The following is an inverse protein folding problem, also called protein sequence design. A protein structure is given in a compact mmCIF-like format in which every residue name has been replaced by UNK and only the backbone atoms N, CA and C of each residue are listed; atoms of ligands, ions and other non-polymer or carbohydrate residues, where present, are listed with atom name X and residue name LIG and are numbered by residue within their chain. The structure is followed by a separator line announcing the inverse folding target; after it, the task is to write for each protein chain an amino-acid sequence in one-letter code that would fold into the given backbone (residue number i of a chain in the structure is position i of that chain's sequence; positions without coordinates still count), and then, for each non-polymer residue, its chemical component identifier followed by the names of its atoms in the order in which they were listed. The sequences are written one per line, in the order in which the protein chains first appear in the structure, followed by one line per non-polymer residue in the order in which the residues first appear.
data_IF_598708255962
#
_entry.id   IF_598708255962
#
_cell.length_a   1.000
_cell.length_b   1.000
_cell.length_c   1.000
_cell.angle_alpha   90.00
_cell.angle_beta   90.00
_cell.angle_gamma   90.00
#
_symmetry.space_group_name_H-M   'P 1'
#
loop_
_entity.id
_entity.type
_entity.pdbx_description
1 polymer ?
#
# COMPACT_ATOMS: atom_id res chain seq x y z
N UNK A 1 -17.51 44.56 49.75
CA UNK A 1 -16.56 44.04 48.78
C UNK A 1 -16.10 42.63 48.67
N UNK A 2 -16.56 41.91 47.77
CA UNK A 2 -15.81 40.30 47.14
C UNK A 2 -15.11 40.97 45.89
N UNK A 3 -13.87 41.04 46.18
CA UNK A 3 -12.87 40.71 45.06
C UNK A 3 -12.81 39.26 44.21
N UNK A 4 -13.37 39.40 42.76
CA UNK A 4 -13.23 38.32 42.48
C UNK A 4 -11.35 37.43 41.82
N UNK A 5 -10.69 36.82 42.20
CA UNK A 5 -9.46 36.05 41.55
C UNK A 5 -9.49 35.56 40.35
N UNK A 6 -9.09 36.38 39.19
CA UNK A 6 -9.44 35.51 37.81
C UNK A 6 -8.23 34.25 37.90
N UNK A 7 -8.89 33.27 38.05
CA UNK A 7 -7.58 32.24 37.45
C UNK A 7 -7.57 32.08 35.97
N UNK A 8 -6.29 32.76 36.31
CA UNK A 8 -5.21 32.89 34.43
C UNK A 8 -5.29 31.04 34.43
N UNK A 9 -5.62 30.32 33.06
CA UNK A 9 -5.54 29.03 32.51
C UNK A 9 -4.29 28.68 32.74
N UNK A 10 -3.38 28.65 33.01
CA UNK A 10 -1.63 28.30 32.36
C UNK A 10 -2.42 27.17 31.17
N UNK A 11 -2.22 27.21 30.27
CA UNK A 11 -2.47 26.87 28.87
C UNK A 11 -1.28 25.48 28.89
N UNK A 12 -1.32 24.26 29.51
CA UNK A 12 -0.15 23.76 29.12
C UNK A 12 0.17 23.63 27.25
N UNK A 13 1.33 24.16 26.93
CA UNK A 13 1.92 23.89 26.05
C UNK A 13 2.39 22.72 26.29
N UNK A 14 1.51 21.80 24.59
CA UNK A 14 2.01 20.15 24.99
C UNK A 14 3.35 20.32 24.28
N UNK A 15 4.45 19.83 24.89
CA UNK A 15 5.61 20.12 24.56
C UNK A 15 5.41 18.67 23.39
N UNK A 16 5.71 18.76 22.15
CA UNK A 16 5.81 18.16 21.12
C UNK A 16 6.98 17.34 21.46
N UNK A 17 6.30 16.13 21.98
CA UNK A 17 7.48 15.14 22.31
C UNK A 17 8.34 14.53 21.08
N UNK A 18 9.65 14.58 21.03
CA UNK A 18 10.07 13.83 20.22
C UNK A 18 10.13 12.88 19.75
N UNK A 19 9.98 12.13 18.19
CA UNK A 19 9.81 11.12 18.17
C UNK A 19 10.73 9.75 19.01
N UNK A 20 10.19 8.64 19.69
CA UNK A 20 10.88 7.70 19.89
C UNK A 20 11.60 6.95 18.92
N UNK A 21 12.59 6.81 18.47
CA UNK A 21 13.17 5.53 17.58
C UNK A 21 13.56 4.56 18.60
N UNK A 22 13.29 3.36 17.49
CA UNK A 22 13.16 1.97 18.06
C UNK A 22 12.44 1.14 19.13
N UNK A 23 12.78 0.49 19.32
CA UNK A 23 11.84 -0.98 20.08
C UNK A 23 10.65 -1.31 19.42
N UNK A 24 10.10 -2.01 20.34
CA UNK A 24 8.65 -2.84 19.38
C UNK A 24 7.26 -2.15 19.99
N UNK A 25 6.14 -2.54 18.71
CA UNK A 25 5.07 -1.54 19.08
C UNK A 25 4.08 -3.09 19.15
N UNK A 26 3.23 -3.36 19.90
CA UNK A 26 2.45 -4.28 19.99
C UNK A 26 1.10 -3.76 19.57
N UNK A 27 0.00 -4.10 18.53
CA UNK A 27 -1.03 -3.90 18.18
C UNK A 27 -1.88 -4.68 18.30
N UNK A 28 -2.62 -4.31 18.85
CA UNK A 28 -4.33 -5.63 19.09
C UNK A 28 -4.98 -5.64 17.63
N UNK A 29 -5.46 -6.61 17.39
CA UNK A 29 -6.30 -6.60 15.93
C UNK A 29 -7.26 -7.72 16.39
N UNK A 30 -8.32 -7.59 15.17
CA UNK A 30 -9.80 -8.18 15.95
C UNK A 30 -9.31 -10.12 15.09
N UNK A 31 -8.25 -9.69 14.24
CA UNK A 31 -7.54 -11.52 13.96
C UNK A 31 -5.88 -11.13 13.67
N UNK A 32 -5.81 -12.12 13.90
CA UNK A 32 -3.84 -12.36 13.56
C UNK A 32 -3.65 -12.29 12.21
N UNK A 33 -4.88 -12.93 11.26
CA UNK A 33 -4.48 -12.85 9.80
C UNK A 33 -5.80 -13.32 9.49
N UNK A 34 -6.30 -12.86 8.16
CA UNK A 34 -7.92 -13.08 7.44
C UNK A 34 -7.97 -14.34 7.23
N UNK A 35 -6.76 -14.67 6.49
CA UNK A 35 -6.39 -16.25 6.26
C UNK A 35 -4.96 -16.76 6.29
N UNK A 36 -5.17 -18.10 7.63
CA UNK A 36 -3.94 -18.56 8.01
C UNK A 36 -3.10 -19.67 6.98
N UNK A 37 -3.89 -19.77 5.61
CA UNK A 37 -3.76 -20.79 4.76
C UNK A 37 -3.27 -20.22 3.46
N UNK A 38 -3.32 -18.54 3.16
CA UNK A 38 -2.79 -17.87 2.51
C UNK A 38 -1.94 -16.69 2.56
N UNK A 39 -1.09 -15.95 1.49
CA UNK A 39 -0.41 -14.73 2.52
C UNK A 39 -0.53 -14.13 0.67
N UNK A 40 -1.31 -15.00 -0.09
CA UNK A 40 -1.45 -14.12 -1.63
C UNK A 40 -1.91 -13.10 -1.41
N UNK A 41 -1.78 -11.86 -1.48
CA UNK A 41 -2.68 -10.30 -1.61
C UNK A 41 -3.93 -10.85 -2.49
N UNK A 42 -4.03 -11.58 -3.36
CA UNK A 42 -5.42 -11.64 -4.37
C UNK A 42 -6.12 -12.88 -3.85
N UNK A 43 -5.79 -13.45 -3.22
CA UNK A 43 -6.89 -14.44 -2.43
C UNK A 43 -8.09 -13.87 -0.73
N UNK A 44 -7.89 -12.46 -1.15
CA UNK A 44 -8.80 -12.07 0.14
C UNK A 44 -8.48 -10.57 -0.34
N UNK A 45 -10.06 -9.88 -0.54
CA UNK A 45 -9.89 -8.23 -0.62
C UNK A 45 -9.62 -7.70 0.39
N UNK A 46 -9.62 -8.09 1.37
CA UNK A 46 -9.11 -7.16 2.82
C UNK A 46 -8.04 -7.96 3.54
N UNK A 47 -7.24 -8.42 2.44
CA UNK A 47 -5.40 -8.66 2.81
C UNK A 47 -4.87 -7.65 3.56
N UNK A 48 -4.97 -6.57 2.30
CA UNK A 48 -3.79 -5.18 1.89
C UNK A 48 -4.04 -4.78 3.81
N UNK A 49 -5.39 -4.96 4.15
CA UNK A 49 -5.55 -3.39 5.56
C UNK A 49 -5.36 -4.84 7.41
N UNK A 50 -4.83 -5.87 6.81
CA UNK A 50 -4.72 -6.52 8.14
C UNK A 50 -3.21 -7.00 7.80
N UNK A 51 -2.97 -7.90 6.94
CA UNK A 51 -2.22 -8.68 6.61
C UNK A 51 -1.06 -8.22 5.86
N UNK A 52 -1.05 -7.33 4.74
CA UNK A 52 0.24 -7.12 3.93
C UNK A 52 0.17 -5.66 3.54
N UNK A 53 0.06 -4.95 4.03
CA UNK A 53 0.39 -3.17 4.07
C UNK A 53 1.06 -2.93 4.45
N UNK A 54 1.84 -3.55 5.29
CA UNK A 54 3.02 -3.42 6.28
C UNK A 54 4.56 -3.64 5.70
N UNK A 55 4.07 -4.67 4.48
CA UNK A 55 5.29 -5.17 3.96
C UNK A 55 4.88 -4.39 2.11
N UNK A 56 3.85 -5.08 1.49
CA UNK A 56 3.52 -4.23 -0.01
C UNK A 56 2.90 -2.99 -0.05
N UNK A 57 3.09 -2.51 -0.98
CA UNK A 57 2.75 -1.02 -1.29
C UNK A 57 1.85 -0.96 -2.72
N UNK A 58 1.55 0.11 -2.68
CA UNK A 58 0.57 0.19 -4.14
C UNK A 58 1.14 1.50 -4.61
N UNK A 59 0.24 1.66 -6.16
CA UNK A 59 0.88 2.87 -7.12
C UNK A 59 0.26 4.67 -5.99
N UNK A 60 -0.46 4.38 -5.64
CA UNK A 60 -1.20 5.47 -5.13
C UNK A 60 -1.32 5.12 -3.06
N UNK A 61 -1.30 6.10 -2.59
CA UNK A 61 -1.48 6.30 -0.88
C UNK A 61 -2.54 7.06 -0.53
N UNK A 62 -3.03 7.21 0.86
CA UNK A 62 -3.82 8.21 1.19
C UNK A 62 -2.38 9.23 1.81
N UNK A 63 -3.29 10.70 1.79
CA UNK A 63 -2.07 11.70 2.07
C UNK A 63 -2.24 12.21 3.58
N UNK A 64 -1.84 11.17 4.86
CA UNK A 64 -2.34 11.54 6.18
C UNK A 64 -1.48 12.88 6.35
N UNK A 65 -1.07 13.55 6.24
CA UNK A 65 -1.01 15.03 6.34
C UNK A 65 -1.84 15.89 6.19
N UNK A 66 -2.83 15.46 4.83
CA UNK A 66 -3.97 16.58 4.92
C UNK A 66 -5.07 15.39 5.89
N UNK A 67 -4.81 14.86 7.26
CA UNK A 67 -6.09 14.02 7.89
C UNK A 67 -6.22 15.30 8.78
N UNK A 68 -7.73 15.41 8.91
CA UNK A 68 -7.99 16.31 10.18
C UNK A 68 -7.50 16.01 11.70
N UNK A 69 -6.25 14.70 11.67
CA UNK A 69 -6.00 14.69 12.92
C UNK A 69 -4.14 15.79 13.07
N UNK A 70 -3.82 15.85 11.57
CA UNK A 70 -2.98 16.84 11.85
C UNK A 70 -3.54 18.38 11.48
N UNK A 71 -4.39 18.26 11.72
CA UNK A 71 -5.22 20.14 11.02
C UNK A 71 -5.60 19.93 9.69
N UNK A 72 -5.65 18.87 8.49
CA UNK A 72 -5.86 19.18 7.18
C UNK A 72 -7.67 19.12 7.40
N UNK A 73 -8.07 18.27 6.31
CA UNK A 73 -9.82 18.44 6.04
C UNK A 73 -10.48 17.07 6.06
N UNK A 74 -9.11 16.06 5.60
CA UNK A 74 -9.96 14.67 5.30
C UNK A 74 -10.38 13.46 6.45
N UNK A 75 -11.04 13.31 6.96
CA UNK A 75 -11.43 12.15 8.01
C UNK A 75 -11.01 10.99 8.12
N UNK A 76 -10.57 10.18 6.71
CA UNK A 76 -10.22 9.47 6.43
C UNK A 76 -10.92 7.99 6.74
N UNK A 77 -12.00 7.95 7.14
CA UNK A 77 -13.05 7.34 7.59
C UNK A 77 -14.02 5.96 6.89
N UNK A 78 -13.82 6.33 5.32
CA UNK A 78 -14.31 5.18 4.19
C UNK A 78 -13.24 4.31 3.79
N UNK A 79 -13.10 3.06 3.71
CA UNK A 79 -12.20 2.21 3.45
C UNK A 79 -12.34 2.50 1.24
N UNK A 80 -13.13 2.45 1.08
CA UNK A 80 -13.47 2.73 -0.16
C UNK A 80 -13.62 3.97 -1.03
N UNK A 81 -12.85 5.71 0.11
CA UNK A 81 -13.17 6.21 -0.67
C UNK A 81 -11.54 6.94 0.02
N UNK A 82 -11.25 7.83 -1.05
CA UNK A 82 -9.86 8.48 -0.89
C UNK A 82 -9.93 9.62 -1.85
N UNK A 83 -10.15 10.93 -1.31
CA UNK A 83 -10.34 12.39 -2.44
C UNK A 83 -9.45 12.05 -2.77
N UNK A 84 -9.59 12.86 -4.56
CA UNK A 84 -8.15 13.30 -5.67
C UNK A 84 -7.40 14.21 -4.99
N UNK A 85 -7.90 15.03 -4.12
CA UNK A 85 -6.72 15.93 -3.37
C UNK A 85 -6.03 15.59 -1.99
N UNK A 86 -6.51 14.61 -1.68
CA UNK A 86 -5.92 13.66 -0.33
C UNK A 86 -4.97 12.66 -0.65
N UNK A 87 -5.18 11.92 -2.50
CA UNK A 87 -3.96 11.15 -2.30
C UNK A 87 -2.18 11.71 -2.87
N UNK A 88 -1.66 10.70 -2.15
CA UNK A 88 -0.30 11.11 -2.32
C UNK A 88 0.42 9.58 -3.12
N UNK A 89 1.40 9.75 -3.73
CA UNK A 89 2.05 8.74 -4.55
C UNK A 89 2.99 7.97 -3.67
N UNK A 90 2.79 6.70 -3.88
CA UNK A 90 3.65 5.64 -3.27
C UNK A 90 4.83 5.09 -3.88
N UNK A 91 4.68 4.17 -4.31
CA UNK A 91 5.46 3.35 -5.82
C UNK A 91 5.20 4.60 -6.97
N UNK A 92 4.10 4.80 -7.36
CA UNK A 92 4.18 5.99 -8.44
C UNK A 92 4.58 7.27 -7.80
N UNK A 93 5.18 7.76 -8.52
CA UNK A 93 5.34 9.38 -8.36
C UNK A 93 4.42 10.86 -9.29
N UNK A 94 4.48 10.09 -10.34
CA UNK A 94 3.05 11.04 -11.32
C UNK A 94 2.09 9.48 -11.58
N UNK A 95 0.96 10.23 -12.41
CA UNK A 95 0.10 9.45 -12.70
C UNK A 95 -0.91 10.64 -13.47
N UNK A 96 -1.62 9.86 -14.68
CA UNK A 96 -1.98 11.13 -16.11
C UNK A 96 -3.23 9.85 -16.09
N UNK A 97 -4.35 10.58 -16.23
CA UNK A 97 -5.87 10.03 -17.20
C UNK A 97 -5.60 10.37 -18.71
N UNK A 98 -5.35 9.57 -19.38
CA UNK A 98 -4.91 10.18 -21.10
C UNK A 98 -6.56 9.60 -21.87
N UNK A 99 -7.14 10.52 -22.66
CA UNK A 99 -8.42 10.27 -23.38
C UNK A 99 -8.11 9.76 -24.65
N UNK A 100 -7.03 10.02 -25.19
CA UNK A 100 -6.56 9.35 -27.10
C UNK A 100 -5.56 9.16 -26.99
N UNK A 101 -4.81 7.38 -27.01
CA UNK A 101 -5.67 6.64 -26.38
C UNK A 101 -6.30 6.71 -25.23
N UNK A 102 -6.98 6.08 -25.06
CA UNK A 102 -7.93 5.98 -23.63
C UNK A 102 -6.96 4.96 -22.68
N UNK A 103 -6.07 5.57 -21.29
CA UNK A 103 -5.19 5.07 -21.02
C UNK A 103 -4.93 5.70 -19.30
N UNK A 104 -4.53 5.18 -18.37
CA UNK A 104 -3.76 5.71 -17.33
C UNK A 104 -2.20 5.03 -17.47
N UNK A 105 -1.33 6.29 -17.16
CA UNK A 105 0.08 6.15 -17.38
C UNK A 105 0.54 6.74 -16.00
N UNK A 106 1.11 5.53 -15.40
CA UNK A 106 1.89 6.16 -13.68
C UNK A 106 3.28 5.82 -14.21
N UNK A 107 3.93 7.07 -13.79
CA UNK A 107 5.39 7.31 -13.71
C UNK A 107 5.98 6.24 -12.40
N UNK A 108 6.63 5.63 -12.18
CA UNK A 108 7.15 5.15 -10.84
C UNK A 108 8.52 5.77 -10.42
N UNK A 109 8.32 5.75 -8.95
CA UNK A 109 9.50 6.66 -8.49
C UNK A 109 10.96 5.28 -8.69
N UNK A 110 12.52 5.85 -8.92
CA UNK A 110 13.11 5.70 -9.06
C UNK A 110 13.81 4.62 -7.52
N UNK A 111 14.63 3.50 -7.38
CA UNK A 111 15.32 3.24 -6.41
C UNK A 111 14.48 3.08 -5.09
N UNK A 112 13.62 2.20 -5.32
CA UNK A 112 12.39 1.65 -4.88
C UNK A 112 12.89 0.06 -4.54
N UNK A 113 13.66 -0.56 -3.92
CA UNK A 113 14.03 -1.63 -3.95
C UNK A 113 13.36 -3.04 -3.09
N UNK A 114 13.00 -3.92 -3.65
CA UNK A 114 12.64 -5.40 -2.76
C UNK A 114 14.05 -5.70 -2.22
N UNK A 115 13.85 -5.96 -0.66
CA UNK A 115 14.84 -6.45 0.28
C UNK A 115 15.57 -7.72 -0.27
N UNK A 116 16.54 -8.66 -0.37
CA UNK A 116 17.04 -9.83 0.17
C UNK A 116 15.98 -10.68 0.85
N UNK A 117 15.18 -11.54 -0.25
CA UNK A 117 14.82 -12.83 0.42
C UNK A 117 15.26 -13.85 0.03
N UNK A 118 16.08 -14.65 1.45
CA UNK A 118 16.68 -16.11 1.46
C UNK A 118 15.83 -17.08 0.32
N UNK A 119 16.13 -18.07 -0.53
CA UNK A 119 15.40 -18.61 -1.03
C UNK A 119 14.20 -18.34 -2.16
N UNK A 120 14.34 -17.08 -2.10
CA UNK A 120 12.71 -16.51 -3.07
C UNK A 120 13.46 -15.54 -4.11
N UNK A 121 14.46 -14.45 -3.78
CA UNK A 121 15.13 -13.56 -4.61
C UNK A 121 16.22 -12.54 -3.89
N UNK A 122 16.85 -12.40 -4.64
CA UNK A 122 17.90 -11.53 -4.52
C UNK A 122 17.64 -9.82 -3.91
N UNK A 123 17.88 -8.96 -3.54
CA UNK A 123 17.73 -7.64 -3.77
C UNK A 123 17.81 -7.06 -5.08
N UNK A 124 16.92 -6.17 -5.39
CA UNK A 124 16.60 -5.72 -6.94
C UNK A 124 15.36 -4.75 -6.78
N UNK A 125 15.68 -4.04 -7.91
CA UNK A 125 14.88 -2.70 -7.98
C UNK A 125 13.41 -2.77 -8.93
N UNK A 126 12.41 -2.44 -8.21
CA UNK A 126 10.77 -2.39 -8.43
C UNK A 126 11.12 -1.37 -10.18
N UNK A 127 10.48 -2.32 -10.72
CA UNK A 127 10.35 -1.79 -12.21
C UNK A 127 8.77 -1.45 -12.94
N UNK A 128 8.32 -0.70 -13.77
CA UNK A 128 6.96 -1.32 -14.38
C UNK A 128 7.12 -2.44 -14.71
N UNK A 129 8.08 -3.70 -15.31
CA UNK A 129 7.78 -4.69 -15.43
C UNK A 129 7.12 -5.32 -14.34
N UNK A 130 7.42 -5.22 -13.02
CA UNK A 130 6.57 -5.87 -11.75
C UNK A 130 5.32 -5.31 -11.22
N UNK A 131 4.80 -4.00 -11.74
CA UNK A 131 3.71 -3.35 -12.21
C UNK A 131 2.53 -4.12 -12.70
N UNK A 132 3.14 -4.36 -14.10
CA UNK A 132 2.40 -5.03 -15.73
C UNK A 132 2.41 -6.28 -14.75
N UNK A 133 3.05 -7.05 -14.68
CA UNK A 133 2.98 -8.64 -14.03
C UNK A 133 2.23 -9.02 -12.99
N UNK A 134 2.34 -8.29 -11.71
CA UNK A 134 1.15 -7.95 -10.49
C UNK A 134 -0.04 -8.05 -10.63
N UNK A 135 -0.46 -6.57 -11.81
CA UNK A 135 -1.64 -6.35 -12.61
C UNK A 135 -2.86 -7.04 -13.48
N UNK A 136 -1.28 -7.60 -14.50
CA UNK A 136 -1.73 -8.83 -15.48
C UNK A 136 -2.44 -10.05 -14.42
N UNK A 137 -0.88 -10.61 -13.49
CA UNK A 137 -1.65 -11.81 -12.72
C UNK A 137 -2.99 -11.89 -12.28
N UNK A 138 -3.70 -10.16 -11.76
CA UNK A 138 -4.82 -9.89 -10.83
C UNK A 138 -5.76 -10.26 -11.86
N UNK A 139 -5.97 -9.51 -12.75
CA UNK A 139 -7.15 -9.51 -13.89
C UNK A 139 -7.47 -10.84 -14.33
N UNK A 140 -6.27 -11.73 -13.90
CA UNK A 140 -6.56 -13.26 -14.45
C UNK A 140 -6.79 -14.04 -13.23
N UNK A 141 -6.76 -13.50 -11.91
CA UNK A 141 -7.13 -14.30 -10.83
C UNK A 141 -8.64 -14.54 -10.65
N UNK A 142 -9.01 -15.77 -10.78
CA UNK A 142 -10.67 -15.99 -10.01
C UNK A 142 -10.53 -15.90 -9.05
N UNK A 143 -10.39 -15.35 -8.35
CA UNK A 143 -10.51 -14.73 -6.98
C UNK A 143 -10.92 -13.34 -6.56
N UNK A 144 -11.01 -12.61 -7.51
CA UNK A 144 -11.34 -11.17 -7.42
C UNK A 144 -13.31 -11.45 -8.25
N UNK A 145 -13.50 -10.15 -7.84
CA UNK A 145 -15.14 -10.10 -8.26
C UNK A 145 -15.41 -9.85 -9.64
N UNK A 146 -16.12 -10.40 -10.22
CA UNK A 146 -16.00 -10.66 -12.23
C UNK A 146 -16.43 -9.57 -12.10
N UNK A 147 -15.73 -9.39 -13.63
CA UNK A 147 -16.59 -8.04 -14.36
C UNK A 147 -15.42 -7.18 -13.76
N UNK A 148 -14.85 -6.87 -12.91
CA UNK A 148 -13.87 -5.69 -11.78
C UNK A 148 -12.93 -5.24 -12.53
N UNK A 149 -12.45 -5.31 -13.62
CA UNK A 149 -11.26 -4.97 -14.20
C UNK A 149 -11.78 -5.40 -15.94
N UNK A 150 -12.58 -5.94 -16.17
CA UNK A 150 -13.28 -5.43 -17.43
C UNK A 150 -12.75 -4.12 -18.48
N UNK A 151 -13.05 -3.36 -17.82
CA UNK A 151 -12.88 -2.14 -18.72
C UNK A 151 -11.03 -1.88 -18.82
N UNK A 152 -10.40 -2.52 -18.31
CA UNK A 152 -9.04 -2.94 -18.78
C UNK A 152 -8.62 -3.47 -19.69
N UNK A 153 -7.87 -2.98 -20.55
CA UNK A 153 -7.38 -3.90 -21.89
C UNK A 153 -5.97 -4.49 -22.36
N UNK A 154 -5.14 -3.89 -21.05
CA UNK A 154 -3.80 -4.40 -21.06
C UNK A 154 -3.28 -3.38 -20.34
N UNK A 155 -2.34 -3.81 -19.59
CA UNK A 155 -1.17 -3.36 -18.48
C UNK A 155 0.11 -3.78 -19.05
N UNK A 156 0.75 -2.99 -19.61
CA UNK A 156 2.37 -2.89 -20.34
C UNK A 156 3.18 -1.81 -19.59
N UNK A 157 4.41 -2.35 -19.29
CA UNK A 157 5.67 -1.41 -19.24
C UNK A 157 6.08 -1.13 -20.56
N UNK A 158 5.90 0.19 -20.56
CA UNK A 158 6.39 1.15 -22.04
C UNK A 158 8.13 1.05 -21.60
N UNK A 159 8.91 1.28 -20.40
CA UNK A 159 9.86 1.53 -19.96
C UNK A 159 10.18 1.17 -18.66
N UNK A 160 11.08 1.08 -18.29
CA UNK A 160 11.21 1.09 -17.25
C UNK A 160 10.62 1.17 -15.62
N UNK A 161 10.29 2.47 -15.96
CA UNK A 161 9.79 3.27 -14.47
C UNK A 161 8.05 3.36 -15.36
N UNK A 162 8.07 3.66 -16.36
CA UNK A 162 6.15 3.81 -17.04
C UNK A 162 5.81 3.01 -17.27
N UNK A 163 4.63 2.30 -16.78
CA UNK A 163 3.42 1.28 -16.54
C UNK A 163 1.88 2.44 -16.95
N UNK A 164 1.50 1.48 -17.96
CA UNK A 164 0.53 2.00 -18.92
C UNK A 164 -0.71 0.97 -18.99
N UNK A 165 -1.88 1.52 -18.27
CA UNK A 165 -2.75 0.77 -18.06
C UNK A 165 -3.66 1.06 -19.80
N UNK A 166 -3.75 0.70 -20.41
CA UNK A 166 -4.66 0.86 -21.76
C UNK A 166 -6.07 0.49 -21.53
N UNK A 167 -7.02 1.25 -21.22
CA UNK A 167 -8.71 1.07 -20.88
C UNK A 167 -9.39 0.86 -21.93
N UNK A 168 -10.46 0.11 -22.17
CA UNK A 168 -11.36 -0.08 -23.27
C UNK A 168 -12.24 0.75 -23.12
N UNK A 169 -12.90 1.47 -21.87
CA UNK A 169 -13.77 2.57 -21.35
C UNK A 169 -13.63 3.30 -20.33
N UNK A 170 -14.01 4.34 -20.17
CA UNK A 170 -13.77 5.36 -19.20
C UNK A 170 -14.49 4.47 -17.70
N UNK A 171 -13.54 4.42 -16.87
CA UNK A 171 -14.37 3.82 -15.24
C UNK A 171 -14.04 5.04 -14.27
N UNK A 172 -15.00 5.49 -13.64
CA UNK A 172 -15.22 6.67 -12.59
C UNK A 172 -14.16 6.03 -11.71
N UNK A 173 -14.07 4.74 -11.00
CA UNK A 173 -13.76 4.28 -9.88
C UNK A 173 -12.15 3.80 -10.40
N UNK A 174 -11.50 4.29 -11.48
CA UNK A 174 -10.07 3.83 -12.00
C UNK A 174 -9.33 4.06 -10.76
N UNK A 175 -8.75 5.04 -10.25
CA UNK A 175 -7.85 5.21 -9.06
C UNK A 175 -8.19 4.31 -8.31
N UNK A 176 -9.35 4.22 -7.70
CA UNK A 176 -9.30 2.58 -6.36
C UNK A 176 -8.79 1.41 -7.19
N UNK A 177 -9.45 1.17 -8.38
CA UNK A 177 -9.41 -0.10 -8.37
C UNK A 177 -7.77 -0.36 -9.68
N UNK A 178 -7.25 0.67 -9.64
CA UNK A 178 -6.01 0.45 -10.58
C UNK A 178 -4.76 0.77 -9.44
N UNK A 179 -5.30 1.65 -8.67
CA UNK A 179 -3.90 2.63 -7.93
C UNK A 179 -3.85 2.24 -6.22
N UNK A 180 -5.17 2.35 -5.87
CA UNK A 180 -5.20 1.99 -3.86
C UNK A 180 -6.49 1.16 -3.23
N UNK A 181 -6.94 0.26 -4.35
CA UNK A 181 -7.80 -0.52 -3.82
C UNK A 181 -7.18 -1.71 -3.37
N UNK A 182 -8.17 -2.61 -2.97
CA UNK A 182 -8.13 -3.78 -2.06
C UNK A 182 -6.86 -4.81 -2.68
N UNK A 183 -6.48 -4.78 -4.17
CA UNK A 183 -6.08 -5.88 -4.66
C UNK A 183 -4.72 -5.02 -5.30
N UNK A 184 -4.54 -4.23 -5.03
CA UNK A 184 -3.35 -3.19 -5.74
C UNK A 184 -2.15 -3.23 -5.48
N UNK A 185 -2.05 -4.28 -4.71
CA UNK A 185 -0.15 -4.59 -4.21
C UNK A 185 0.61 -5.08 -4.97
N UNK A 186 1.88 -4.74 -4.74
CA UNK A 186 2.62 -5.39 -6.37
C UNK A 186 3.52 -6.04 -5.86
N UNK A 187 3.21 -7.40 -6.16
CA UNK A 187 3.76 -8.61 -6.08
C UNK A 187 4.77 -8.93 -6.84
N UNK A 188 6.24 -9.12 -6.50
CA UNK A 188 6.83 -9.80 -7.75
C UNK A 188 7.01 -11.10 -8.15
N UNK A 189 7.75 -11.20 -9.46
CA UNK A 189 7.09 -12.66 -9.51
C UNK A 189 7.60 -13.87 -8.83
N UNK A 190 9.11 -13.58 -8.86
CA UNK A 190 9.88 -14.70 -7.89
C UNK A 190 9.04 -14.63 -6.63
N UNK A 191 8.30 -14.32 -5.63
CA UNK A 191 7.28 -14.47 -4.47
C UNK A 191 6.17 -15.29 -5.16
N UNK A 192 5.65 -15.55 -6.61
CA UNK A 192 4.73 -16.00 -6.97
C UNK A 192 5.07 -17.53 -7.33
N UNK A 193 6.43 -17.21 -8.10
CA UNK A 193 7.38 -18.66 -8.65
C UNK A 193 7.25 -19.61 -7.36
N UNK A 194 7.71 -18.47 -6.06
CA UNK A 194 8.48 -19.65 -4.93
C UNK A 194 6.94 -20.02 -4.25
N UNK A 195 5.64 -19.72 -4.61
CA UNK A 195 4.34 -19.81 -4.01
C UNK A 195 4.35 -18.79 -2.61
N UNK A 196 3.27 -18.43 -3.06
CA UNK A 196 2.96 -17.24 -3.05
C UNK A 196 1.87 -17.27 -1.74
N UNK A 197 1.20 -18.35 -1.30
CA UNK A 197 0.62 -18.63 0.14
C UNK A 197 1.51 -18.69 0.93
N UNK A 198 2.66 -18.92 1.00
CA UNK A 198 3.37 -19.19 1.86
C UNK A 198 4.07 -17.92 2.40
N UNK A 199 3.92 -17.59 3.60
CA UNK A 199 4.43 -17.01 4.30
C UNK A 199 5.81 -16.15 4.36
N UNK A 200 6.27 -17.68 4.76
CA UNK A 200 7.91 -17.50 4.64
C UNK A 200 8.48 -16.63 3.21
N UNK A 201 7.57 -16.60 1.92
CA UNK A 201 7.94 -16.68 0.89
C UNK A 201 7.62 -15.30 0.39
N UNK A 202 7.06 -14.50 1.18
CA UNK A 202 6.44 -12.80 0.84
C UNK A 202 7.61 -12.22 1.34
N UNK A 203 7.17 -10.79 0.07
CA UNK A 203 8.61 -9.99 0.15
C UNK A 203 8.13 -8.92 -0.51
N UNK A 204 8.16 -7.46 -0.17
CA UNK A 204 7.44 -6.48 -0.72
C UNK A 204 8.76 -5.21 -0.51
N UNK A 205 7.86 -4.21 -1.16
CA UNK A 205 9.00 -2.71 -1.00
C UNK A 205 8.45 -2.26 0.36
N UNK A 206 7.55 -2.55 0.70
CA UNK A 206 6.90 -1.83 2.03
C UNK A 206 7.87 -1.46 3.21
N UNK A 207 6.94 -0.51 4.36
CA UNK A 207 8.32 -0.12 5.55
C UNK A 207 8.72 -1.28 6.05
N UNK A 208 8.03 -2.46 6.14
CA UNK A 208 8.22 -3.83 7.17
C UNK A 208 8.57 -4.72 6.37
N UNK A 209 9.05 -5.88 7.03
CA UNK A 209 8.96 -6.97 6.68
C UNK A 209 8.22 -8.53 7.21
N UNK A 210 7.80 -9.36 6.78
CA UNK A 210 6.97 -10.16 8.15
C UNK A 210 8.57 -11.23 8.76
N UNK A 211 8.64 -11.24 9.48
CA UNK A 211 10.03 -12.09 10.02
C UNK A 211 9.36 -13.85 10.61
N UNK A 212 7.58 -13.23 11.33
CA UNK A 212 7.38 -14.64 11.91
C UNK A 212 5.81 -14.76 11.99
N UNK A 213 5.37 -15.49 11.99
CA UNK A 213 3.93 -15.44 11.93
C UNK A 213 3.20 -16.93 12.94
N UNK A 214 2.72 -16.88 13.85
CA UNK A 214 2.06 -17.86 14.75
C UNK A 214 0.51 -17.74 14.10
N UNK A 215 0.01 -19.38 13.54
CA UNK A 215 -1.37 -18.83 13.24
C UNK A 215 -2.95 -18.88 14.11
N UNK A 216 -2.98 -17.81 14.33
CA UNK A 216 -4.18 -17.60 15.29
C UNK A 216 -3.77 -16.62 16.29
N UNK A 217 -2.35 -16.52 16.27
CA UNK A 217 -1.76 -15.72 17.49
C UNK A 217 -0.95 -14.53 16.92
N UNK A 218 -0.19 -14.22 16.51
CA UNK A 218 0.81 -13.00 15.85
C UNK A 218 1.19 -12.91 14.39
N UNK A 219 1.08 -11.98 13.82
CA UNK A 219 2.53 -11.89 12.98
C UNK A 219 3.28 -10.53 13.58
N UNK A 220 4.42 -11.26 13.31
CA UNK A 220 5.89 -10.50 13.75
C UNK A 220 6.52 -9.60 12.44
N UNK A 221 6.63 -8.28 12.36
CA UNK A 221 7.62 -7.46 11.60
C UNK A 221 8.24 -7.10 11.74
N UNK A 222 9.40 -7.08 10.93
CA UNK A 222 10.82 -6.37 11.41
C UNK A 222 10.63 -4.90 10.48
N UNK A 223 11.70 -3.77 10.77
CA UNK A 223 11.39 -2.70 10.03
C UNK A 223 13.03 -2.99 8.68
N UNK A 224 12.01 -2.71 7.65
CA UNK A 224 12.80 -3.04 5.88
C UNK A 224 13.89 -1.91 6.02
N UNK A 225 15.28 -2.21 5.97
CA UNK A 225 16.32 -1.44 6.27
C UNK A 225 16.62 -0.29 4.98
N UNK A 226 16.15 -1.28 3.78
CA UNK A 226 16.29 -0.31 2.68
C UNK A 226 15.14 0.41 2.36
N UNK A 227 14.07 0.55 3.09
CA UNK A 227 13.10 1.02 2.66
C UNK A 227 13.05 2.61 1.82
N UNK A 228 12.22 2.93 0.92
CA UNK A 228 12.84 4.29 0.21
C UNK A 228 12.47 5.65 1.20
N UNK A 229 11.22 5.40 1.20
CA UNK A 229 10.58 6.68 2.27
C UNK A 229 11.16 6.89 3.84
N UNK A 230 11.86 7.61 4.06
CA UNK A 230 13.00 7.86 5.03
C UNK A 230 12.04 8.73 6.21
N UNK A 231 11.33 9.78 5.81
CA UNK A 231 10.70 10.75 6.25
C UNK A 231 10.04 10.52 7.48
#
# INVERSE_FOLDING_TARGET
GLTLSGLVGAGAAEAQQKPQYGGTLEVATWFATLSALSWDPYDWNWKLNHDTGQFYEQLIAADLDKSVRKGGKHPFVADAYLATEAQRGEIAEKWELVDNPLSVVFTLRKGIMFPEKPGVMASRELTAEDVAYAFNRLRSSPKHIGGYYDFVGSVVARDKYTVVFNLKEYNAEWDYRLAWGFYTTITPKEVVDAGPNNWKNVNGTGPFMLTDFVAGNSNTYTKNPIYWDKE
#
